data_IF_911856354520
#
_entry.id   IF_911856354520
#
_cell.length_a   1.000
_cell.length_b   1.000
_cell.length_c   1.000
_cell.angle_alpha   90.00
_cell.angle_beta   90.00
_cell.angle_gamma   90.00
#
_symmetry.space_group_name_H-M   'P 1'
#
loop_
_entity.id
_entity.type
_entity.pdbx_description
1 polymer ?
#
# COMPACT_ATOMS: atom_id res chain seq x y z
N UNK A 1 -8.82 4.11 -3.64
CA UNK A 1 -7.24 3.46 -3.19
C UNK A 1 -7.25 2.02 -3.65
N UNK A 2 -7.66 1.09 -3.65
CA UNK A 2 -8.05 -0.31 -4.50
C UNK A 2 -7.58 -0.57 -5.82
N UNK A 3 -7.07 -1.94 -5.76
CA UNK A 3 -7.24 -2.55 -7.14
C UNK A 3 -8.27 -3.60 -7.59
N UNK A 4 -7.75 -4.81 -7.92
CA UNK A 4 -6.54 -5.49 -8.04
C UNK A 4 -5.76 -5.01 -8.71
N UNK A 5 -4.50 -4.69 -8.93
CA UNK A 5 -3.68 -4.55 -10.24
C UNK A 5 -3.63 -5.74 -11.05
N UNK A 6 -3.49 -5.74 -12.49
CA UNK A 6 -3.16 -6.09 -14.00
C UNK A 6 -1.39 -6.68 -14.30
N UNK A 7 -1.48 -7.73 -14.40
CA UNK A 7 -0.09 -8.20 -14.92
C UNK A 7 -0.33 -8.83 -16.20
N UNK A 8 0.64 -9.02 -17.28
CA UNK A 8 0.11 -8.89 -18.27
C UNK A 8 -1.22 -9.33 -18.64
N UNK A 9 -2.50 -8.63 -18.27
CA UNK A 9 -3.76 -9.27 -18.75
C UNK A 9 -4.94 -9.81 -17.32
N UNK A 10 -3.63 -10.36 -16.42
CA UNK A 10 -4.31 -11.27 -15.42
C UNK A 10 -4.54 -10.26 -14.00
N UNK A 11 -5.41 -10.62 -13.52
CA UNK A 11 -5.77 -9.80 -12.39
C UNK A 11 -5.10 -10.45 -11.58
N UNK A 12 -4.37 -9.62 -10.55
CA UNK A 12 -3.86 -10.30 -9.18
C UNK A 12 -4.25 -9.36 -8.16
N UNK A 13 -5.55 -10.12 -7.51
CA UNK A 13 -6.32 -9.54 -6.27
C UNK A 13 -5.78 -9.63 -5.00
N UNK A 14 -4.30 -10.13 -4.77
CA UNK A 14 -3.36 -10.00 -3.51
C UNK A 14 -2.82 -8.69 -3.91
N UNK A 15 -2.94 -7.71 -4.67
CA UNK A 15 -2.55 -6.40 -4.84
C UNK A 15 -3.12 -5.29 -4.32
N UNK A 16 -4.75 -5.55 -4.21
CA UNK A 16 -5.70 -5.38 -3.88
C UNK A 16 -5.66 -4.65 -2.08
N UNK A 17 -5.76 -3.33 -1.62
CA UNK A 17 -5.30 -2.77 -0.76
C UNK A 17 -6.46 -3.02 0.36
N UNK A 18 -7.56 -3.22 -0.31
CA UNK A 18 -9.01 -3.61 0.52
C UNK A 18 -9.31 -5.22 1.41
N UNK A 19 -8.28 -5.90 0.24
CA UNK A 19 -8.45 -7.62 0.98
C UNK A 19 -8.05 -7.51 2.01
N UNK A 20 -8.73 -8.35 2.99
CA UNK A 20 -8.85 -9.13 4.23
C UNK A 20 -7.45 -9.47 4.36
N UNK A 21 -6.49 -9.45 5.24
CA UNK A 21 -5.40 -10.27 5.81
C UNK A 21 -4.85 -9.18 7.00
N UNK A 22 -4.00 -9.96 7.80
CA UNK A 22 -3.62 -9.82 8.79
C UNK A 22 -2.01 -9.52 8.93
N UNK A 23 -1.34 -8.59 8.95
CA UNK A 23 -0.41 -8.41 9.56
C UNK A 23 -0.32 -7.43 10.91
N UNK A 24 1.05 -7.06 11.37
CA UNK A 24 1.42 -6.98 12.47
C UNK A 24 2.54 -5.52 12.81
N UNK A 25 2.13 -3.88 12.88
CA UNK A 25 2.78 -2.99 12.80
C UNK A 25 3.04 -2.20 13.85
N UNK A 26 4.16 -2.21 14.82
CA UNK A 26 4.44 -1.67 15.97
C UNK A 26 3.30 -1.84 17.61
N UNK A 27 3.14 -3.38 17.50
CA UNK A 27 2.63 -4.31 17.94
C UNK A 27 1.15 -4.26 17.51
N UNK A 28 0.52 -3.51 16.66
CA UNK A 28 -0.98 -3.49 15.95
C UNK A 28 -1.16 -3.97 15.18
N UNK A 29 -2.23 -5.00 15.53
CA UNK A 29 -2.83 -5.55 14.23
C UNK A 29 -4.01 -4.87 13.00
N UNK A 30 -3.66 -5.18 12.25
CA UNK A 30 -4.38 -4.54 10.66
C UNK A 30 -5.17 -5.79 9.95
N UNK A 31 -6.19 -4.78 9.25
CA UNK A 31 -6.98 -5.83 8.87
C UNK A 31 -7.07 -5.47 7.61
N UNK A 32 -6.61 -4.60 7.08
CA UNK A 32 -6.06 -4.84 5.21
C UNK A 32 -5.08 -3.38 5.47
N UNK A 33 -4.24 -3.32 3.95
CA UNK A 33 -3.52 -2.23 3.84
C UNK A 33 -4.23 -1.01 4.22
N UNK A 34 -5.58 -0.91 3.46
CA UNK A 34 -6.21 0.44 3.92
C UNK A 34 -6.25 0.70 5.10
N UNK A 35 -6.45 -0.28 5.93
CA UNK A 35 -7.12 -0.38 7.44
C UNK A 35 -5.67 0.55 7.93
N UNK A 36 -4.47 0.26 7.44
CA UNK A 36 -3.46 0.29 8.82
C UNK A 36 -3.27 1.89 7.82
N UNK A 37 -3.33 2.22 6.28
CA UNK A 37 -3.30 3.44 5.36
C UNK A 37 -3.90 4.93 6.20
N UNK A 38 -5.84 4.25 6.72
CA UNK A 38 -6.68 4.72 7.64
C UNK A 38 -6.36 5.34 8.78
N UNK A 39 -5.84 4.41 9.63
CA UNK A 39 -5.04 4.58 10.80
C UNK A 39 -3.78 5.36 11.27
N UNK A 40 -2.94 5.12 9.86
CA UNK A 40 -1.73 5.87 9.70
C UNK A 40 -2.04 7.65 9.82
N UNK A 41 -2.95 8.11 9.11
CA UNK A 41 -3.56 9.12 8.89
C UNK A 41 -4.02 10.17 10.16
N UNK A 42 -4.63 8.94 11.33
CA UNK A 42 -5.32 10.09 12.41
C UNK A 42 -4.51 10.82 13.22
N UNK A 43 -4.46 11.66 13.94
CA UNK A 43 -4.11 12.37 15.22
C UNK A 43 -3.87 11.86 16.60
N UNK A 44 -4.86 11.56 16.86
CA UNK A 44 -5.87 10.88 18.15
C UNK A 44 -6.03 9.40 17.87
N UNK A 45 -6.18 8.86 19.31
CA UNK A 45 -6.19 7.62 19.25
C UNK A 45 -7.56 6.89 19.30
N UNK A 46 -8.41 8.19 19.51
CA UNK A 46 -9.95 7.61 19.82
C UNK A 46 -10.36 7.43 18.14
N UNK A 47 -9.43 8.20 17.06
CA UNK A 47 -9.90 7.91 15.81
C UNK A 47 -9.33 6.69 15.23
N UNK A 48 -8.08 6.26 15.58
CA UNK A 48 -7.04 5.28 15.21
C UNK A 48 -7.89 3.68 15.80
N UNK A 49 -8.51 4.34 17.09
CA UNK A 49 -9.41 2.61 17.27
C UNK A 49 -10.31 2.37 16.54
N UNK A 50 -11.47 3.65 16.17
CA UNK A 50 -12.74 3.77 15.27
C UNK A 50 -12.23 2.90 13.78
N UNK A 51 -11.29 3.49 13.16
CA UNK A 51 -10.73 3.01 11.95
C UNK A 51 -10.53 1.38 12.11
N UNK A 52 -9.66 1.21 13.43
CA UNK A 52 -8.98 -0.14 13.34
C UNK A 52 -9.99 -0.97 13.68
N UNK A 53 -10.58 -0.81 14.25
CA UNK A 53 -12.05 -1.57 14.60
C UNK A 53 -12.91 -1.87 13.60
N UNK A 54 -13.05 -0.78 12.47
CA UNK A 54 -14.07 -1.10 11.28
C UNK A 54 -13.43 -2.25 9.88
N UNK A 55 -12.64 -2.70 10.70
CA UNK A 55 -12.67 -3.85 9.24
C UNK A 55 -12.04 -3.31 8.07
N UNK A 56 -11.84 -4.70 7.21
CA UNK A 56 -10.91 -4.72 6.13
C UNK A 56 -12.30 -3.90 5.12
N UNK A 57 -11.98 -3.46 3.93
CA UNK A 57 -12.66 -2.96 2.68
C UNK A 57 -13.07 -1.57 3.32
N UNK A 58 -14.49 -1.18 2.50
CA UNK A 58 -14.92 0.53 2.31
C UNK A 58 -15.28 1.08 3.41
N UNK A 59 -15.57 0.31 4.70
CA UNK A 59 -16.04 0.68 6.04
C UNK A 59 -14.60 1.75 7.09
N UNK A 60 -13.62 1.08 6.59
CA UNK A 60 -12.06 1.36 7.10
C UNK A 60 -12.04 3.02 5.94
N UNK A 61 -12.47 3.37 4.85
CA UNK A 61 -12.42 4.41 4.35
C UNK A 61 -13.23 5.37 4.84
N UNK A 62 -14.62 5.14 4.95
CA UNK A 62 -15.95 5.93 5.11
C UNK A 62 -15.28 5.95 6.69
N UNK A 63 -15.14 5.66 7.73
CA UNK A 63 -14.39 5.85 8.86
C UNK A 63 -13.10 6.97 8.89
N UNK A 64 -12.28 6.49 7.81
CA UNK A 64 -10.90 7.68 7.85
C UNK A 64 -11.65 8.80 7.23
N UNK A 65 -12.69 8.87 6.26
CA UNK A 65 -12.72 10.19 5.70
C UNK A 65 -13.55 11.29 7.08
N UNK A 66 -13.52 11.14 7.74
CA UNK A 66 -14.44 11.82 8.81
C UNK A 66 -13.29 12.38 9.56
N UNK A 67 -12.38 11.69 9.66
CA UNK A 67 -11.24 12.31 10.67
C UNK A 67 -10.41 13.49 10.09
N UNK A 68 -9.48 13.98 11.37
CA UNK A 68 -8.69 15.06 11.35
C UNK A 68 -7.29 14.34 11.27
N UNK A 69 -6.72 14.95 10.07
CA UNK A 69 -5.57 14.33 9.17
C UNK A 69 -4.46 14.92 10.03
N UNK A 70 -3.33 13.90 10.05
CA UNK A 70 -2.06 14.87 10.11
C UNK A 70 -1.74 15.81 9.15
N UNK A 71 -0.95 17.09 9.68
CA UNK A 71 -0.81 18.13 9.20
C UNK A 71 0.20 17.30 7.50
N UNK A 72 1.69 17.06 8.53
CA UNK A 72 2.13 16.01 7.22
C UNK A 72 1.70 15.33 6.19
N UNK A 73 0.20 14.68 6.15
CA UNK A 73 -0.28 13.66 5.67
C UNK A 73 0.10 13.78 4.20
N UNK A 74 -0.22 14.62 3.73
CA UNK A 74 0.32 15.34 1.88
C UNK A 74 1.59 14.52 1.79
N UNK A 75 2.61 14.95 2.57
CA UNK A 75 3.77 14.53 2.04
C UNK A 75 4.36 12.93 2.22
N UNK A 76 3.20 12.45 3.40
CA UNK A 76 3.53 11.14 4.15
C UNK A 76 3.11 10.07 3.27
N UNK A 77 1.97 10.23 2.91
CA UNK A 77 0.68 9.00 2.91
C UNK A 77 0.90 7.58 1.65
N UNK A 78 2.27 8.14 0.57
CA UNK A 78 2.87 7.63 -0.09
C UNK A 78 3.44 6.28 0.67
N UNK A 79 4.57 7.12 1.69
CA UNK A 79 5.40 6.10 2.15
C UNK A 79 4.25 5.13 3.10
N UNK A 80 3.33 5.57 4.20
CA UNK A 80 2.40 4.80 4.86
C UNK A 80 1.50 3.56 3.75
N UNK A 81 1.57 4.18 2.45
CA UNK A 81 0.99 3.44 1.50
C UNK A 81 1.87 1.37 1.50
N UNK A 82 3.21 2.57 1.48
CA UNK A 82 3.74 1.46 0.86
C UNK A 82 4.05 0.51 2.21
N UNK A 83 4.39 0.83 3.43
CA UNK A 83 4.57 0.42 4.86
C UNK A 83 3.84 -0.60 5.00
N UNK A 84 2.25 -0.32 4.57
CA UNK A 84 1.11 -0.86 4.84
C UNK A 84 1.32 -2.20 4.16
N UNK A 85 1.74 -2.03 2.81
CA UNK A 85 1.26 -3.17 2.01
C UNK A 85 3.16 -3.97 1.75
N UNK A 86 4.29 -3.73 2.09
CA UNK A 86 5.31 -4.31 2.38
C UNK A 86 4.84 -5.20 3.62
N UNK A 87 4.28 -4.84 4.74
CA UNK A 87 4.24 -5.77 6.12
C UNK A 87 2.76 -6.54 5.47
N UNK A 88 1.96 -6.26 4.77
CA UNK A 88 1.20 -7.56 4.26
C UNK A 88 1.81 -8.57 3.50
N UNK A 89 2.69 -8.13 2.06
CA UNK A 89 3.45 -9.40 1.96
C UNK A 89 4.48 -9.81 2.64
N UNK A 90 4.89 -9.19 3.73
CA UNK A 90 6.08 -9.64 4.22
C UNK A 90 5.78 -11.26 5.09
N UNK A 91 4.61 -10.66 5.97
CA UNK A 91 3.57 -11.46 6.94
C UNK A 91 2.90 -12.06 6.40
N UNK A 92 2.59 -12.44 5.19
CA UNK A 92 1.31 -13.05 4.43
C UNK A 92 1.74 -14.17 3.39
N UNK A 93 2.58 -14.83 3.70
CA UNK A 93 3.40 -16.33 2.22
C UNK A 93 2.22 -16.44 1.01
N UNK A 94 0.43 -16.47 1.51
CA UNK A 94 -0.35 -16.94 0.55
C UNK A 94 -0.20 -15.59 -0.31
N UNK A 95 0.17 -14.53 -0.10
CA UNK A 95 -0.32 -13.12 -0.84
C UNK A 95 1.08 -13.21 -1.18
N UNK A 96 2.24 -13.03 -1.06
CA UNK A 96 3.55 -12.87 -1.46
C UNK A 96 3.90 -13.29 -2.74
N UNK A 97 3.65 -15.12 -2.53
CA UNK A 97 4.13 -15.41 -3.81
C UNK A 97 3.64 -15.33 -5.11
N UNK A 98 1.81 -15.37 -5.24
CA UNK A 98 1.37 -15.14 -6.15
C UNK A 98 2.29 -13.84 -6.81
N UNK A 99 2.29 -12.88 -6.24
CA UNK A 99 2.79 -11.18 -5.98
C UNK A 99 4.72 -11.53 -6.89
N UNK A 100 5.41 -12.35 -6.43
CA UNK A 100 6.62 -12.68 -7.00
C UNK A 100 6.64 -13.88 -8.39
N UNK A 101 5.44 -14.60 -8.40
CA UNK A 101 5.57 -15.27 -9.76
C UNK A 101 4.75 -14.53 -10.74
N UNK A 102 4.12 -13.38 -10.49
CA UNK A 102 3.53 -12.62 -11.39
C UNK A 102 4.47 -12.11 -12.99
N UNK A 103 5.63 -12.78 -12.68
CA UNK A 103 7.00 -12.22 -13.27
C UNK A 103 7.42 -10.44 -13.07
N UNK A 104 8.30 -10.53 -14.26
CA UNK A 104 9.05 -9.03 -14.22
C UNK A 104 8.56 -7.78 -14.84
N UNK A 105 6.87 -7.87 -15.30
CA UNK A 105 6.33 -6.82 -16.51
C UNK A 105 5.45 -6.08 -15.54
N UNK A 106 5.18 -4.55 -16.27
CA UNK A 106 4.66 -4.11 -15.23
C UNK A 106 3.32 -4.15 -14.55
N UNK A 107 2.97 -3.49 -13.51
CA UNK A 107 1.94 -3.91 -13.22
C UNK A 107 0.82 -2.39 -13.11
N UNK A 108 -0.20 -2.63 -13.38
CA UNK A 108 -1.35 -1.30 -13.90
C UNK A 108 -2.25 -1.40 -12.78
N UNK A 109 -2.99 -0.35 -12.27
CA UNK A 109 -4.25 -0.27 -11.53
C UNK A 109 -5.37 0.50 -11.95
N UNK A 110 -6.56 0.61 -12.58
CA UNK A 110 -7.33 1.52 -13.35
C UNK A 110 -8.77 1.49 -12.30
N UNK A 111 -8.61 0.52 -10.58
CA UNK A 111 -10.11 1.06 -10.60
C UNK A 111 -10.30 2.08 -9.29
N UNK A 112 -9.09 2.77 -9.48
CA UNK A 112 -8.97 3.63 -8.12
C UNK A 112 -9.03 5.44 -8.97
N UNK A 113 -8.89 5.87 -8.24
CA UNK A 113 -8.52 7.44 -9.10
C UNK A 113 -7.34 7.67 -9.23
N UNK A 114 -7.22 8.45 -10.39
CA UNK A 114 -5.65 8.86 -11.41
C UNK A 114 -4.47 8.70 -10.29
N UNK A 115 -4.53 9.27 -9.45
CA UNK A 115 -3.74 9.49 -8.74
C UNK A 115 -3.03 8.14 -8.07
N UNK A 116 -3.87 7.45 -7.59
CA UNK A 116 -3.74 5.79 -6.60
C UNK A 116 -3.83 4.73 -7.76
N UNK A 117 -4.06 5.05 -9.07
CA UNK A 117 -3.69 3.95 -10.07
C UNK A 117 -2.46 4.20 -10.26
N UNK A 118 -1.44 5.46 -10.51
CA UNK A 118 -0.29 5.96 -10.62
C UNK A 118 0.44 5.19 -9.55
N UNK A 119 0.30 6.00 -8.22
CA UNK A 119 1.15 5.28 -7.55
C UNK A 119 0.97 4.01 -6.68
N UNK A 120 -0.21 3.19 -6.84
CA UNK A 120 -0.11 1.82 -6.68
C UNK A 120 0.35 1.05 -7.73
N UNK A 121 0.75 1.29 -8.86
CA UNK A 121 1.42 0.66 -9.76
C UNK A 121 3.13 1.06 -9.68
N UNK A 122 3.26 1.97 -9.02
CA UNK A 122 4.74 2.23 -8.58
C UNK A 122 5.20 1.64 -6.91
N UNK A 123 3.95 1.87 -6.22
CA UNK A 123 4.44 1.40 -4.95
C UNK A 123 4.23 -0.54 -4.82
N UNK A 124 3.31 -1.24 -6.16
CA UNK A 124 3.71 -2.73 -5.86
C UNK A 124 4.51 -3.43 -6.94
N UNK A 125 4.98 -2.32 -7.63
CA UNK A 125 6.42 -2.14 -8.38
C UNK A 125 7.58 -2.48 -7.42
N UNK A 126 7.70 -1.53 -7.09
CA UNK A 126 8.66 -1.36 -5.79
C UNK A 126 8.93 -2.16 -5.05
N UNK A 127 7.83 -3.09 -4.37
CA UNK A 127 7.53 -3.91 -3.16
C UNK A 127 8.15 -4.82 -3.88
N UNK A 128 7.60 -5.63 -5.16
CA UNK A 128 7.91 -6.49 -5.62
C UNK A 128 8.89 -7.36 -6.41
N UNK A 129 9.71 -5.78 -6.42
CA UNK A 129 11.25 -6.08 -6.88
C UNK A 129 12.28 -5.79 -5.59
N UNK A 130 11.29 -5.12 -4.50
CA UNK A 130 12.41 -5.43 -3.24
C UNK A 130 12.15 -6.52 -2.41
N UNK A 131 11.19 -7.62 -2.45
CA UNK A 131 11.33 -9.38 -2.09
C UNK A 131 11.38 -10.15 -3.34
N UNK A 132 12.03 -9.91 -4.07
CA UNK A 132 12.01 -10.86 -5.21
C UNK A 132 13.58 -10.78 -5.48
N UNK A 133 14.01 -9.72 -5.49
CA UNK A 133 15.71 -9.91 -5.01
C UNK A 133 16.61 -10.14 -6.49
N UNK A 134 15.98 -10.32 -7.59
CA UNK A 134 16.48 -10.89 -8.97
C UNK A 134 17.55 -9.88 -9.48
N UNK A 135 18.42 -9.33 -8.58
CA UNK A 135 19.78 -8.70 -9.04
C UNK A 135 19.46 -6.97 -9.56
N UNK A 136 20.28 -7.03 -10.13
CA UNK A 136 20.77 -5.24 -10.53
C UNK A 136 19.29 -4.53 -10.91
N UNK A 137 18.03 -5.58 -11.81
CA UNK A 137 17.20 -5.17 -12.30
C UNK A 137 16.31 -4.73 -10.77
N UNK A 138 15.87 -5.66 -10.33
CA UNK A 138 15.15 -5.07 -9.00
C UNK A 138 15.33 -4.08 -8.21
N UNK A 139 17.04 -4.38 -7.83
CA UNK A 139 17.37 -3.26 -7.18
C UNK A 139 17.36 -1.71 -8.05
N UNK A 140 17.44 -1.77 -9.34
CA UNK A 140 17.46 -0.62 -9.77
C UNK A 140 16.19 0.19 -10.35
N UNK A 141 14.86 -0.68 -10.07
CA UNK A 141 13.56 -0.62 -10.20
C UNK A 141 13.39 0.25 -8.81
N UNK A 142 13.64 -0.39 -7.78
CA UNK A 142 13.21 -0.24 -6.54
C UNK A 142 13.93 1.18 -6.09
N UNK A 143 15.26 1.42 -6.58
CA UNK A 143 15.89 2.45 -6.26
C UNK A 143 14.95 4.27 -6.88
N UNK A 144 15.19 3.77 -8.17
CA UNK A 144 14.17 4.80 -8.96
C UNK A 144 12.71 5.33 -8.29
N UNK A 145 11.90 4.23 -8.20
CA UNK A 145 10.68 4.19 -7.42
C UNK A 145 10.65 4.99 -6.13
N UNK A 146 12.00 4.25 -4.67
CA UNK A 146 12.06 5.05 -3.93
C UNK A 146 12.50 6.64 -4.24
N UNK A 147 13.27 6.72 -4.81
CA UNK A 147 13.73 8.31 -5.26
C UNK A 147 12.60 9.31 -5.86
N UNK A 148 11.54 8.78 -6.58
CA UNK A 148 10.01 9.34 -7.02
C UNK A 148 9.28 9.53 -5.94
N UNK A 149 8.95 8.45 -5.31
CA UNK A 149 8.42 8.48 -3.85
C UNK A 149 8.89 9.60 -2.55
N UNK A 150 10.29 10.05 -2.65
CA UNK A 150 10.50 10.96 -1.85
C UNK A 150 10.45 12.39 -2.34
N UNK A 151 11.21 12.44 -4.15
CA UNK A 151 10.67 13.70 -4.32
C UNK A 151 9.13 14.13 -3.99
N UNK A 152 8.15 13.17 -4.39
CA UNK A 152 6.59 13.25 -3.86
C UNK A 152 6.80 13.93 -2.71
N UNK A 153 7.31 13.42 -2.08
CA UNK A 153 7.01 13.86 -0.29
C UNK A 153 7.64 15.18 -0.22
N UNK A 154 9.09 15.52 -0.35
CA UNK A 154 9.63 16.69 -0.79
C UNK A 154 9.00 17.99 -1.09
N UNK A 155 7.96 17.75 -2.01
CA UNK A 155 7.30 19.22 -2.85
C UNK A 155 6.44 19.07 -2.03
N UNK A 156 5.70 17.98 -1.00
CA UNK A 156 4.27 18.19 -0.43
C UNK A 156 4.62 18.31 1.15
N UNK A 157 6.15 18.91 2.03
CA UNK A 157 6.23 19.11 3.10
C UNK A 157 5.47 20.57 3.37
#
# INVERSE_FOLDING_TARGET
MGGPGVIDGVEHPETDNYLPCQFVIDGVTYSSSENYFQCAKTINEQDRQKILNSGPGDSCQLAGQTVKRRSDWKAIKLDEMYKGNLAKFQQNEDLRKPLLESGTGPIHFTESEPFWNHWNDMIMQRIRAELRQNGDEDAHRAAEIYEAMKKYAEENK
#
